data_IF_571276397818
#
_entry.id   IF_571276397818
#
_cell.length_a   1.000
_cell.length_b   1.000
_cell.length_c   1.000
_cell.angle_alpha   90.00
_cell.angle_beta   90.00
_cell.angle_gamma   90.00
#
_symmetry.space_group_name_H-M   'P 1'
#
loop_
_entity.id
_entity.type
_entity.pdbx_description
1 polymer ?
#
# COMPACT_ATOMS: atom_id res chain seq x y z
N UNK A 1 69.09 16.64 -54.91
CA UNK A 1 67.91 16.49 -53.58
C UNK A 1 66.98 16.99 -53.41
N UNK A 2 65.76 15.68 -54.07
CA UNK A 2 64.39 16.22 -54.30
C UNK A 2 63.57 14.83 -53.18
N UNK A 3 63.19 15.66 -51.71
CA UNK A 3 62.51 14.55 -50.94
C UNK A 3 61.68 14.33 -51.53
N UNK A 4 60.72 12.49 -51.04
CA UNK A 4 59.69 11.79 -50.65
C UNK A 4 58.40 12.45 -50.19
N UNK A 5 57.61 12.56 -50.61
CA UNK A 5 56.07 12.75 -49.43
C UNK A 5 55.64 11.41 -49.61
N UNK A 6 55.50 10.74 -49.12
CA UNK A 6 54.54 9.67 -48.85
C UNK A 6 52.72 9.85 -47.75
N UNK A 7 52.07 10.15 -49.22
CA UNK A 7 51.00 10.79 -48.48
C UNK A 7 50.25 9.23 -47.38
N UNK A 8 49.84 9.55 -46.30
CA UNK A 8 49.73 8.18 -45.26
C UNK A 8 47.96 8.98 -45.16
N UNK A 9 47.21 7.77 -45.25
CA UNK A 9 46.06 8.50 -45.12
C UNK A 9 45.80 7.62 -43.54
N UNK A 10 45.14 8.19 -42.27
CA UNK A 10 44.98 8.08 -41.71
C UNK A 10 43.24 7.68 -41.50
N UNK A 11 43.52 6.24 -41.14
CA UNK A 11 42.36 5.23 -41.08
C UNK A 11 41.62 5.67 -39.52
N UNK A 12 40.74 6.63 -39.64
CA UNK A 12 39.64 6.86 -38.51
C UNK A 12 38.50 6.19 -37.88
N UNK A 13 39.30 5.08 -37.46
CA UNK A 13 38.55 4.17 -36.06
C UNK A 13 37.57 4.95 -35.63
N UNK A 14 36.31 4.98 -35.97
CA UNK A 14 35.29 5.72 -34.95
C UNK A 14 34.92 4.42 -34.20
N UNK A 15 34.72 4.75 -32.97
CA UNK A 15 34.30 4.02 -31.87
C UNK A 15 32.98 4.41 -31.38
N UNK A 16 31.75 3.84 -32.31
CA UNK A 16 30.25 4.20 -32.23
C UNK A 16 30.45 3.44 -30.27
N UNK A 17 30.33 4.34 -29.64
CA UNK A 17 29.32 3.93 -28.35
C UNK A 17 28.39 3.72 -28.80
N UNK A 18 27.75 2.51 -28.66
CA UNK A 18 26.43 2.17 -28.72
C UNK A 18 26.03 2.30 -27.51
N UNK A 19 25.47 3.50 -27.18
CA UNK A 19 24.59 3.84 -25.86
C UNK A 19 23.52 3.06 -26.68
N UNK A 20 23.02 1.99 -26.11
CA UNK A 20 21.81 1.03 -25.80
C UNK A 20 21.26 1.78 -25.10
N UNK A 21 20.24 2.71 -24.95
CA UNK A 21 19.00 3.35 -24.32
C UNK A 21 18.15 2.24 -24.19
N UNK A 22 18.86 1.47 -23.37
CA UNK A 22 17.87 0.48 -22.52
C UNK A 22 16.42 1.21 -21.73
N UNK A 23 15.83 1.64 -22.26
CA UNK A 23 14.23 1.63 -22.05
C UNK A 23 13.14 0.85 -22.17
N UNK A 24 13.62 -0.20 -21.75
CA UNK A 24 12.69 -1.40 -21.08
C UNK A 24 11.89 -1.14 -19.75
N UNK A 25 11.79 0.23 -19.49
CA UNK A 25 10.87 0.20 -18.16
C UNK A 25 9.40 0.02 -17.92
N UNK A 26 9.20 -1.21 -18.11
CA UNK A 26 7.91 -1.78 -18.33
C UNK A 26 7.21 -1.26 -17.33
N UNK A 27 5.88 -0.78 -17.78
CA UNK A 27 4.63 -0.31 -16.94
C UNK A 27 4.29 -1.08 -15.72
N UNK A 28 4.36 -0.11 -14.73
CA UNK A 28 4.30 -0.43 -12.99
C UNK A 28 2.96 0.36 -12.38
N UNK A 29 2.88 1.60 -13.45
CA UNK A 29 1.44 1.93 -12.87
C UNK A 29 0.76 1.14 -13.50
N UNK A 30 -0.52 1.08 -12.55
CA UNK A 30 -1.69 0.48 -12.52
C UNK A 30 -2.84 1.74 -13.25
N UNK A 31 -2.54 2.48 -13.43
CA UNK A 31 -3.73 3.92 -13.67
C UNK A 31 -4.95 3.76 -12.59
N UNK A 32 -4.57 3.81 -11.96
CA UNK A 32 -6.13 3.74 -10.98
C UNK A 32 -5.41 4.88 -9.78
N UNK A 33 -6.12 5.45 -8.89
CA UNK A 33 -5.58 6.45 -8.01
C UNK A 33 -4.95 5.72 -7.24
N UNK A 34 -5.01 4.81 -6.71
CA UNK A 34 -4.03 3.98 -5.65
C UNK A 34 -2.51 4.14 -6.16
N UNK A 35 -2.05 4.07 -7.20
CA UNK A 35 -0.49 4.50 -7.35
C UNK A 35 -0.10 5.58 -6.74
N UNK A 36 -0.86 6.52 -6.33
CA UNK A 36 -0.96 7.90 -6.23
C UNK A 36 -1.46 7.56 -4.43
N UNK A 37 -1.17 7.04 -3.93
CA UNK A 37 -1.32 6.98 -2.22
C UNK A 37 -0.20 5.67 -1.84
N UNK A 38 0.55 6.11 -0.55
CA UNK A 38 1.52 4.94 0.37
C UNK A 38 0.63 4.64 1.14
N UNK A 39 0.08 3.08 1.23
CA UNK A 39 -0.54 2.18 2.02
C UNK A 39 0.86 2.26 3.14
N UNK A 40 2.34 2.12 2.84
CA UNK A 40 3.18 1.07 3.56
C UNK A 40 3.56 2.66 4.36
N UNK A 41 3.58 4.09 3.75
CA UNK A 41 4.21 5.77 4.12
C UNK A 41 2.64 5.92 5.10
N UNK A 42 1.82 5.86 5.23
CA UNK A 42 0.70 5.67 5.89
C UNK A 42 0.94 5.47 6.90
N UNK A 43 1.13 3.60 6.88
CA UNK A 43 1.60 3.48 8.53
C UNK A 43 2.90 3.69 9.02
N UNK A 44 3.85 4.35 8.35
CA UNK A 44 4.75 4.81 8.86
C UNK A 44 4.82 6.22 8.99
N UNK A 45 3.98 6.83 8.82
CA UNK A 45 3.88 8.01 9.63
C UNK A 45 2.66 7.92 10.57
N UNK A 46 1.78 7.11 10.69
CA UNK A 46 0.82 6.57 11.80
C UNK A 46 2.15 6.12 13.17
N UNK A 47 3.01 5.40 13.11
CA UNK A 47 3.99 4.81 13.68
C UNK A 47 5.10 6.15 14.83
N UNK A 48 5.08 6.96 13.54
CA UNK A 48 6.13 8.26 13.96
C UNK A 48 4.90 9.58 15.11
N UNK A 49 3.40 9.50 14.38
CA UNK A 49 2.61 10.16 14.97
C UNK A 49 2.66 10.03 16.34
N UNK A 50 2.34 11.12 17.18
CA UNK A 50 1.88 11.26 18.91
C UNK A 50 0.23 10.75 19.07
N UNK A 51 -0.21 11.31 18.45
CA UNK A 51 -2.19 10.76 18.51
C UNK A 51 -2.38 10.91 16.69
N UNK A 52 -3.82 10.95 17.09
CA UNK A 52 -4.55 10.70 15.31
C UNK A 52 -4.96 11.97 15.05
N UNK A 53 -4.88 13.30 15.48
CA UNK A 53 -4.92 14.21 14.95
C UNK A 53 -3.40 14.96 13.96
N UNK A 54 -2.10 14.42 14.85
CA UNK A 54 -1.29 14.59 14.47
C UNK A 54 -0.57 13.70 12.87
N UNK A 55 -1.12 12.25 13.09
CA UNK A 55 -1.53 11.62 11.76
C UNK A 55 -1.70 12.66 10.93
N UNK A 56 -3.14 12.74 11.23
CA UNK A 56 -3.23 13.25 9.79
C UNK A 56 -3.07 14.50 9.14
N UNK A 57 -2.55 15.57 10.23
CA UNK A 57 -1.47 16.18 9.92
C UNK A 57 -0.25 15.86 8.67
N UNK A 58 0.20 14.92 9.19
CA UNK A 58 1.40 14.45 8.70
C UNK A 58 1.26 13.50 7.32
N UNK A 59 -0.13 13.42 7.64
CA UNK A 59 -0.49 12.52 6.65
C UNK A 59 -0.97 13.52 5.36
N UNK A 60 -1.21 14.82 5.48
CA UNK A 60 -1.45 16.13 4.24
C UNK A 60 -0.66 16.62 4.48
N UNK A 61 0.78 16.49 4.99
CA UNK A 61 2.04 17.09 4.97
C UNK A 61 2.78 17.07 3.67
N UNK A 62 2.95 17.81 2.49
CA UNK A 62 3.62 17.84 1.33
C UNK A 62 4.84 17.04 1.40
N UNK A 63 5.75 17.54 2.77
CA UNK A 63 7.13 17.18 2.28
C UNK A 63 7.09 15.26 2.80
N UNK A 64 6.22 14.24 2.95
CA UNK A 64 6.18 13.40 3.61
C UNK A 64 5.84 12.43 2.23
N UNK A 65 5.24 13.00 1.25
CA UNK A 65 5.06 12.30 0.08
C UNK A 65 4.61 11.20 -0.14
N UNK A 66 3.38 11.23 0.63
CA UNK A 66 2.43 9.44 1.01
C UNK A 66 1.00 9.84 0.39
N UNK A 67 0.63 11.37 0.31
CA UNK A 67 -0.50 11.77 -0.59
C UNK A 67 -0.11 12.37 -1.64
N UNK A 68 -0.25 11.65 -2.73
CA UNK A 68 -0.80 12.57 -4.41
C UNK A 68 -2.06 11.97 -4.96
N UNK A 69 -3.38 12.06 -4.25
CA UNK A 69 -4.64 11.47 -4.65
C UNK A 69 -5.14 13.22 -5.26
N UNK A 70 -6.13 12.96 -6.41
CA UNK A 70 -6.52 13.87 -7.28
C UNK A 70 -7.54 13.12 -7.57
N UNK A 71 -8.76 13.27 -6.47
CA UNK A 71 -10.01 12.53 -6.25
C UNK A 71 -10.93 13.15 -7.73
N UNK A 72 -11.44 14.30 -7.13
CA UNK A 72 -12.51 15.14 -7.89
C UNK A 72 -12.47 15.61 -8.98
N UNK A 73 -10.61 15.59 -9.02
CA UNK A 73 -9.62 16.39 -10.38
C UNK A 73 -9.89 17.69 -10.89
N UNK A 74 -9.94 18.54 -9.72
CA UNK A 74 -9.51 19.69 -9.79
C UNK A 74 -8.19 20.65 -9.80
N UNK A 75 -7.44 19.32 -10.19
CA UNK A 75 -6.04 19.51 -10.20
C UNK A 75 -4.74 20.03 -8.88
N UNK A 76 -5.98 19.81 -7.55
CA UNK A 76 -5.32 19.78 -6.57
C UNK A 76 -5.18 18.20 -5.69
N UNK A 77 -4.39 18.56 -4.54
CA UNK A 77 -4.31 17.36 -3.78
C UNK A 77 -5.44 17.56 -2.49
N UNK A 78 -6.18 16.51 -2.25
CA UNK A 78 -7.48 16.17 -1.85
C UNK A 78 -6.86 16.41 -0.35
N UNK A 79 -7.41 16.49 0.56
CA UNK A 79 -7.47 16.68 2.01
C UNK A 79 -7.70 14.86 2.35
N UNK A 80 -6.51 14.26 3.01
CA UNK A 80 -7.61 13.07 3.38
C UNK A 80 -7.62 13.14 5.06
N UNK A 81 -8.79 13.26 5.52
CA UNK A 81 -9.22 13.37 6.79
C UNK A 81 -9.80 12.05 7.20
N UNK A 82 -9.37 11.72 8.61
CA UNK A 82 -9.14 10.46 9.89
C UNK A 82 -10.34 10.45 10.44
N UNK A 83 -10.99 9.36 10.58
CA UNK A 83 -12.57 9.21 11.28
C UNK A 83 -12.18 7.50 11.94
N UNK A 84 -11.82 8.25 13.19
CA UNK A 84 -11.40 6.84 14.28
C UNK A 84 -12.46 6.26 14.92
N UNK A 85 -12.63 5.37 14.81
CA UNK A 85 -13.89 4.31 16.24
C UNK A 85 -13.04 3.29 16.91
N UNK A 86 -13.84 3.19 17.93
CA UNK A 86 -12.70 2.58 18.89
C UNK A 86 -14.35 0.99 19.81
N UNK A 87 -14.01 0.10 19.71
CA UNK A 87 -14.78 -0.61 20.49
C UNK A 87 -13.74 -1.63 21.51
N UNK A 88 -13.89 -1.08 22.71
CA UNK A 88 -12.67 -2.27 23.42
C UNK A 88 -11.73 -2.37 23.47
N UNK A 89 -11.21 -3.63 22.28
CA UNK A 89 -9.66 -4.28 22.33
C UNK A 89 -9.28 -4.08 20.51
N UNK A 90 -10.35 -3.34 19.59
CA UNK A 90 -10.63 -2.87 18.93
C UNK A 90 -10.40 -2.07 18.05
N UNK A 91 -9.74 -0.99 17.19
CA UNK A 91 -9.98 0.48 17.07
C UNK A 91 -9.40 0.56 15.49
N UNK A 92 -10.19 1.13 14.72
CA UNK A 92 -10.51 1.41 13.46
C UNK A 92 -10.19 2.96 13.25
N UNK A 93 -9.16 3.83 12.45
CA UNK A 93 -8.85 4.44 11.64
C UNK A 93 -9.55 4.76 9.74
N UNK A 94 -10.26 5.19 9.71
CA UNK A 94 -10.88 5.74 8.46
C UNK A 94 -10.30 6.73 7.54
N UNK A 95 -9.64 6.62 6.43
CA UNK A 95 -8.27 7.82 5.84
C UNK A 95 -9.55 7.95 4.74
N UNK A 96 -9.99 8.96 4.64
CA UNK A 96 -11.46 9.24 4.17
C UNK A 96 -11.31 10.55 2.89
N UNK A 97 -11.51 10.89 1.99
CA UNK A 97 -11.84 12.04 1.16
C UNK A 97 -13.03 12.51 1.10
N UNK A 98 -13.24 13.67 1.49
CA UNK A 98 -14.92 14.69 1.06
C UNK A 98 -14.63 14.53 -0.64
N UNK A 99 -14.82 13.94 -1.15
CA UNK A 99 -15.09 14.61 -2.91
C UNK A 99 -16.13 14.91 -3.11
N UNK A 100 -17.06 15.18 -2.60
CA UNK A 100 -18.10 16.64 -2.88
C UNK A 100 -19.09 17.42 -1.80
N UNK A 101 -19.65 17.74 -1.44
CA UNK A 101 -20.28 18.61 -0.20
C UNK A 101 -21.59 16.95 -0.02
N UNK A 102 -21.75 16.10 -0.19
CA UNK A 102 -22.10 15.09 -0.29
C UNK A 102 -21.83 13.75 -0.59
N UNK A 103 -20.70 13.47 -1.10
CA UNK A 103 -20.02 12.22 -1.07
C UNK A 103 -18.67 12.21 -0.83
N UNK A 104 -17.92 10.98 -0.17
CA UNK A 104 -16.75 10.65 0.73
C UNK A 104 -16.49 9.41 0.17
N UNK A 105 -15.00 9.27 -0.03
CA UNK A 105 -15.03 8.22 -0.82
C UNK A 105 -13.55 7.76 0.37
N UNK A 106 -13.24 6.49 0.78
CA UNK A 106 -12.81 5.66 1.48
C UNK A 106 -11.56 5.36 0.66
N UNK A 107 -10.15 5.51 1.11
CA UNK A 107 -9.26 5.23 1.07
C UNK A 107 -8.26 4.45 1.59
N UNK A 108 -8.44 3.92 2.58
CA UNK A 108 -7.79 2.73 3.16
C UNK A 108 -8.29 3.02 4.73
N UNK A 109 -8.23 1.46 5.38
CA UNK A 109 -8.72 1.66 6.92
C UNK A 109 -7.28 0.71 7.63
N UNK A 110 -7.09 1.83 9.00
CA UNK A 110 -6.12 1.08 9.53
C UNK A 110 -6.44 0.22 10.50
N UNK A 111 -7.20 -0.99 10.79
CA UNK A 111 -7.35 -1.83 11.85
C UNK A 111 -6.26 -2.11 12.96
N UNK A 112 -6.73 -2.15 14.23
CA UNK A 112 -5.83 -2.09 15.29
C UNK A 112 -6.81 -3.01 16.60
N UNK A 113 -5.93 -4.39 16.71
CA UNK A 113 -6.72 -5.32 17.68
C UNK A 113 -5.54 -5.57 18.75
N UNK A 114 -5.49 -5.14 20.28
CA UNK A 114 -5.22 -5.40 21.16
C UNK A 114 -4.93 -6.81 21.06
N UNK A 115 -4.31 -8.16 21.71
CA UNK A 115 -4.20 -9.65 21.85
C UNK A 115 -3.48 -10.03 23.33
N UNK A 116 -3.43 -8.68 23.95
CA UNK A 116 -2.37 -8.69 25.71
C UNK A 116 -2.71 -7.49 26.10
N UNK A 117 -2.29 -7.00 27.29
CA UNK A 117 -2.09 -6.14 28.34
C UNK A 117 -1.06 -5.19 27.19
N UNK A 118 0.31 -5.41 26.69
CA UNK A 118 1.01 -4.87 26.34
C UNK A 118 1.64 -5.15 24.76
N UNK A 119 0.47 -5.96 24.14
CA UNK A 119 0.20 -6.13 22.81
C UNK A 119 -0.33 -5.72 21.94
N UNK A 120 -0.06 -6.08 20.41
CA UNK A 120 -1.50 -4.50 19.66
C UNK A 120 -0.75 -5.33 18.33
N UNK A 121 -1.38 -5.92 17.08
CA UNK A 121 -1.59 -5.65 15.72
C UNK A 121 -1.86 -4.74 15.34
N UNK A 122 -1.30 -4.77 13.94
CA UNK A 122 -1.92 -3.36 13.28
C UNK A 122 -1.91 -4.06 11.65
N UNK A 123 -3.15 -3.66 10.99
CA UNK A 123 -3.06 -3.48 9.61
C UNK A 123 -3.02 -2.45 8.59
N UNK A 124 -3.07 -1.90 8.01
CA UNK A 124 -3.49 -1.14 6.55
C UNK A 124 -4.24 -1.80 5.79
N UNK A 125 -5.37 -1.61 5.69
CA UNK A 125 -6.01 -2.32 4.10
C UNK A 125 -6.81 -1.01 2.98
N UNK A 126 -6.18 -0.90 1.63
CA UNK A 126 -6.27 0.20 0.67
C UNK A 126 -7.63 -0.88 0.63
N UNK A 127 -8.45 0.57 0.20
CA UNK A 127 -10.01 0.34 -0.89
C UNK A 127 -9.92 -0.30 -2.13
N UNK A 128 -11.18 -1.52 -2.58
CA UNK A 128 -10.73 -1.78 -3.92
C UNK A 128 -11.37 -0.89 -4.46
N UNK A 129 -12.03 0.30 -4.71
CA UNK A 129 -12.44 1.08 -5.66
C UNK A 129 -10.84 1.79 -5.84
N UNK A 130 -10.28 2.48 -4.74
CA UNK A 130 -8.93 3.02 -5.34
C UNK A 130 -7.43 2.26 -5.10
N UNK A 131 -7.51 1.03 -4.92
CA UNK A 131 -6.71 -0.13 -5.65
C UNK A 131 -7.17 -1.28 -6.57
N UNK A 132 -8.01 -1.24 -6.75
CA UNK A 132 -9.02 -2.51 -7.71
C UNK A 132 -8.72 -3.84 -6.77
N UNK A 133 -8.10 -3.71 -6.17
CA UNK A 133 -8.09 -5.25 -5.27
C UNK A 133 -7.83 -4.49 -3.76
N UNK A 134 -8.62 -5.18 -2.22
CA UNK A 134 -7.83 -4.60 -1.70
C UNK A 134 -6.46 -5.65 -1.07
N UNK A 135 -5.87 -4.52 -0.75
CA UNK A 135 -3.98 -4.46 -0.80
C UNK A 135 -4.10 -4.43 0.69
N UNK A 136 -4.09 -5.31 1.61
CA UNK A 136 -3.18 -5.51 3.08
C UNK A 136 -2.01 -5.21 3.40
N UNK A 137 -1.09 -4.01 3.94
CA UNK A 137 0.13 -4.40 4.54
C UNK A 137 0.00 -3.98 6.15
N UNK A 138 1.13 -4.80 6.47
CA UNK A 138 1.66 -5.11 7.83
C UNK A 138 3.19 -4.62 8.44
N UNK A 139 3.57 -4.29 9.03
CA UNK A 139 4.77 -4.13 9.91
C UNK A 139 5.49 -5.66 9.54
N UNK A 140 7.01 -5.43 8.57
CA UNK A 140 7.15 -6.55 8.23
C UNK A 140 8.87 -6.33 9.38
N UNK A 141 9.23 -7.75 9.47
CA UNK A 141 10.40 -8.54 10.34
C UNK A 141 11.87 -7.69 10.16
N UNK A 142 11.68 -7.10 9.40
CA UNK A 142 13.26 -5.99 8.75
C UNK A 142 12.71 -4.88 9.35
N UNK A 143 12.12 -4.56 10.33
CA UNK A 143 12.02 -3.43 10.76
C UNK A 143 12.79 -3.56 11.87
N UNK A 144 13.86 -2.48 11.92
CA UNK A 144 15.11 -2.21 13.27
C UNK A 144 14.81 -2.49 14.23
N UNK A 145 13.07 -1.61 14.81
CA UNK A 145 12.50 -1.53 16.06
C UNK A 145 11.15 -2.83 16.25
N UNK A 146 11.38 -3.46 15.40
CA UNK A 146 9.85 -4.70 15.77
C UNK A 146 10.10 -5.55 16.61
N UNK A 147 9.76 -5.79 18.12
CA UNK A 147 9.71 -7.01 18.57
C UNK A 147 8.88 -7.67 18.22
N UNK A 148 9.52 -8.85 17.25
CA UNK A 148 9.42 -10.21 16.78
C UNK A 148 8.16 -10.70 18.24
N UNK A 149 7.18 -10.93 18.13
CA UNK A 149 6.67 -11.90 19.00
C UNK A 149 5.85 -13.07 18.43
N UNK A 150 6.97 -14.43 18.90
CA UNK A 150 6.88 -15.93 18.39
C UNK A 150 5.74 -16.13 19.51
N UNK A 151 4.49 -16.39 19.07
CA UNK A 151 3.78 -17.29 19.60
C UNK A 151 4.37 -18.93 19.65
N UNK A 152 5.63 -19.57 20.18
CA UNK A 152 5.72 -20.56 20.49
C UNK A 152 5.48 -20.97 21.83
N UNK A 153 4.70 -22.18 21.94
CA UNK A 153 4.84 -22.82 23.48
C UNK A 153 5.95 -23.88 23.02
N UNK A 154 7.20 -23.57 24.20
CA UNK A 154 8.02 -24.84 24.09
C UNK A 154 9.01 -24.76 23.67
N UNK A 155 10.63 -25.28 24.35
CA UNK A 155 11.34 -24.77 24.56
C UNK A 155 12.81 -25.66 23.11
N UNK A 156 13.77 -24.31 23.27
CA UNK A 156 14.80 -24.34 22.32
C UNK A 156 14.54 -24.39 20.63
N UNK A 157 14.84 -23.38 20.02
CA UNK A 157 15.77 -23.71 19.04
C UNK A 157 16.60 -22.88 19.01
N UNK A 158 18.21 -23.07 19.27
CA UNK A 158 19.21 -22.55 18.04
C UNK A 158 18.93 -22.09 16.13
N UNK A 159 19.69 -20.76 16.14
CA UNK A 159 19.21 -20.46 14.70
C UNK A 159 17.62 -19.32 14.06
N UNK A 160 17.61 -18.04 13.84
CA UNK A 160 16.87 -17.42 13.72
C UNK A 160 16.19 -17.86 12.14
N UNK A 161 15.16 -18.36 12.11
CA UNK A 161 14.24 -18.53 11.54
C UNK A 161 13.44 -17.74 11.51
N UNK A 162 13.95 -16.59 10.41
CA UNK A 162 12.77 -15.59 10.54
C UNK A 162 11.30 -15.54 9.23
N UNK A 163 10.56 -16.33 10.25
CA UNK A 163 9.43 -16.30 9.71
C UNK A 163 8.55 -14.88 9.27
N UNK A 164 8.14 -15.59 7.97
CA UNK A 164 7.32 -14.47 7.01
C UNK A 164 5.88 -14.38 7.12
N UNK A 165 5.65 -15.37 8.81
CA UNK A 165 4.42 -14.81 9.39
C UNK A 165 4.58 -14.53 10.87
N UNK A 166 5.65 -14.00 11.35
CA UNK A 166 5.75 -13.00 12.47
C UNK A 166 4.82 -11.77 12.58
N UNK A 167 4.07 -11.78 13.70
CA UNK A 167 3.22 -10.66 13.69
C UNK A 167 4.47 -10.09 14.93
N UNK A 168 4.56 -8.46 14.35
CA UNK A 168 5.24 -7.71 15.17
C UNK A 168 4.33 -6.77 15.66
N UNK A 169 4.79 -7.01 17.06
CA UNK A 169 4.01 -6.03 18.23
C UNK A 169 4.23 -4.54 17.96
N UNK A 170 3.34 -3.71 17.78
CA UNK A 170 3.12 -2.23 17.73
C UNK A 170 2.64 -1.20 18.94
N UNK A 171 2.36 -1.93 20.01
CA UNK A 171 2.60 -1.51 21.04
C UNK A 171 2.62 -0.34 21.77
N UNK A 172 4.26 0.00 21.14
CA UNK A 172 4.85 0.99 22.09
C UNK A 172 4.99 1.89 21.12
N UNK A 173 4.42 2.40 19.89
CA UNK A 173 3.76 3.21 19.10
C UNK A 173 2.99 4.35 19.35
N UNK A 174 3.39 5.46 19.57
CA UNK A 174 2.72 6.46 20.24
C UNK A 174 1.57 6.53 20.43
N UNK A 175 1.00 6.68 19.06
CA UNK A 175 -0.25 6.80 18.56
C UNK A 175 -1.25 5.43 18.91
N UNK A 176 -0.46 4.37 18.96
CA UNK A 176 -1.01 3.01 19.60
C UNK A 176 -1.24 3.57 20.94
N UNK A 177 -0.83 3.50 21.83
CA UNK A 177 -0.53 3.73 23.28
C UNK A 177 -1.25 5.34 23.45
N UNK A 178 -1.55 6.30 22.51
CA UNK A 178 -2.65 7.42 23.20
C UNK A 178 -3.76 6.61 22.58
N UNK A 179 -4.08 6.12 21.55
CA UNK A 179 -5.54 5.22 21.30
C UNK A 179 -5.80 4.30 22.71
N UNK A 180 -5.39 3.50 23.27
CA UNK A 180 -5.67 3.00 24.72
C UNK A 180 -5.39 3.31 25.72
N UNK A 181 -4.90 4.77 25.70
CA UNK A 181 -5.00 5.80 27.36
C UNK A 181 -6.43 6.06 27.39
N UNK A 182 -6.24 6.00 28.81
CA UNK A 182 -7.81 6.11 29.39
C UNK A 182 -7.97 7.25 29.41
N UNK A 183 -9.27 7.13 28.88
CA UNK A 183 -10.67 8.29 28.39
C UNK A 183 -10.73 8.65 26.68
N UNK A 184 -9.95 8.25 25.76
CA UNK A 184 -9.78 7.97 24.44
C UNK A 184 -10.96 7.74 24.16
N UNK A 185 -11.73 8.31 22.89
CA UNK A 185 -13.09 8.09 22.22
C UNK A 185 -13.50 7.47 20.96
N UNK A 186 -12.02 8.05 20.28
CA UNK A 186 -11.69 8.34 18.68
C UNK A 186 -12.06 9.58 18.35
N UNK A 187 -10.59 9.92 17.57
CA UNK A 187 -10.57 10.82 16.49
C UNK A 187 -11.59 10.95 15.41
N UNK A 188 -12.38 12.29 15.45
CA UNK A 188 -13.22 12.57 14.36
C UNK A 188 -12.76 13.67 13.91
N UNK A 189 -11.66 14.22 12.45
CA UNK A 189 -11.22 14.88 11.61
C UNK A 189 -12.90 16.21 12.01
N UNK A 190 -12.48 17.15 12.16
CA UNK A 190 -13.67 17.97 11.88
C UNK A 190 -13.71 18.88 10.48
N UNK A 191 -12.78 18.99 9.65
CA UNK A 191 -12.76 18.62 8.53
C UNK A 191 -13.84 18.05 7.84
N UNK A 192 -14.11 18.95 6.31
CA UNK A 192 -14.94 18.93 5.57
C UNK A 192 -14.85 18.97 4.21
N UNK A 193 -15.43 18.67 3.32
CA UNK A 193 -15.77 19.49 1.64
C UNK A 193 -15.66 21.02 2.01
N UNK A 194 -14.20 21.01 1.35
CA UNK A 194 -14.21 22.93 0.95
C UNK A 194 -13.96 23.70 2.34
N UNK A 195 -13.96 22.82 3.72
CA UNK A 195 -13.84 23.20 4.95
C UNK A 195 -12.40 22.52 5.69
N UNK A 196 -11.41 22.98 5.32
CA UNK A 196 -10.18 22.57 5.35
C UNK A 196 -9.00 23.33 6.95
N UNK A 197 -7.98 23.05 7.51
CA UNK A 197 -7.63 23.67 8.26
C UNK A 197 -6.45 24.69 7.81
N UNK A 198 -6.72 25.71 8.88
CA UNK A 198 -5.95 26.63 7.98
C UNK A 198 -4.17 26.60 7.83
N UNK A 199 -3.52 25.84 8.08
CA UNK A 199 -2.38 25.08 8.39
C UNK A 199 -2.20 24.82 6.84
N UNK A 200 -3.08 23.86 6.28
CA UNK A 200 -2.85 23.33 5.14
C UNK A 200 -3.10 23.91 3.83
N UNK A 201 -2.64 23.53 2.87
CA UNK A 201 -2.77 24.22 1.22
C UNK A 201 -2.78 23.28 0.47
N UNK A 202 -3.38 23.41 -0.60
CA UNK A 202 -3.67 22.19 -1.68
C UNK A 202 -2.25 22.54 -2.34
N UNK A 203 -1.17 21.24 -2.84
CA UNK A 203 -0.42 21.61 -3.93
C UNK A 203 -0.80 20.71 -5.11
N UNK A 204 -0.03 20.52 -6.26
CA UNK A 204 -0.29 20.33 -7.64
C UNK A 204 -0.22 18.63 -7.03
N UNK A 205 -1.05 17.41 -7.84
CA UNK A 205 -0.30 16.23 -7.83
C UNK A 205 0.89 16.08 -8.80
N UNK A 206 2.01 15.97 -8.55
CA UNK A 206 2.96 15.12 -9.03
C UNK A 206 2.60 13.91 -10.33
N UNK A 207 3.80 14.01 -11.21
CA UNK A 207 3.24 12.88 -12.26
C UNK A 207 3.41 11.58 -11.24
N UNK A 208 2.93 10.82 -11.68
CA UNK A 208 3.63 9.31 -10.90
C UNK A 208 4.96 8.88 -11.01
N UNK A 209 5.66 8.78 -12.02
CA UNK A 209 7.20 8.81 -12.46
C UNK A 209 8.10 9.50 -11.22
N UNK A 210 7.55 10.92 -10.77
CA UNK A 210 8.31 11.48 -9.64
C UNK A 210 7.63 11.09 -8.28
N UNK A 211 6.19 10.81 -8.22
CA UNK A 211 5.56 10.20 -6.94
C UNK A 211 6.03 8.72 -6.84
N UNK A 212 6.15 7.87 -7.71
CA UNK A 212 6.48 6.84 -7.38
C UNK A 212 7.82 6.05 -6.35
N UNK A 213 9.44 6.48 -7.11
CA UNK A 213 10.15 6.62 -6.42
C UNK A 213 10.22 6.92 -4.84
N UNK A 214 9.40 8.12 -4.19
CA UNK A 214 9.00 8.14 -2.62
C UNK A 214 8.22 7.01 -2.25
N UNK A 215 7.28 6.42 -2.90
CA UNK A 215 6.68 5.94 -2.18
C UNK A 215 7.27 4.51 -2.44
N UNK A 216 8.23 4.37 -2.88
CA UNK A 216 8.94 2.93 -3.12
C UNK A 216 10.00 2.91 -1.78
N UNK A 217 10.18 4.20 -1.46
CA UNK A 217 11.28 4.38 -0.36
C UNK A 217 10.85 3.56 0.81
N UNK A 218 9.30 4.24 1.10
CA UNK A 218 8.55 3.45 2.44
C UNK A 218 8.41 2.24 2.64
N UNK A 219 8.53 0.91 1.56
CA UNK A 219 8.14 -0.02 1.79
C UNK A 219 9.39 -0.89 2.67
N UNK A 220 10.32 -0.42 3.08
CA UNK A 220 11.22 -0.87 3.91
C UNK A 220 10.58 -0.62 5.43
N UNK A 221 10.62 -2.03 6.14
CA UNK A 221 9.63 -2.20 7.17
C UNK A 221 8.69 -2.68 7.55
N UNK A 222 7.92 -3.03 5.82
CA UNK A 222 6.52 -3.28 5.98
C UNK A 222 6.42 -3.77 4.74
N UNK A 223 5.42 -5.15 4.85
CA UNK A 223 5.20 -6.37 4.09
C UNK A 223 3.41 -6.28 3.51
N UNK A 224 3.45 -6.80 2.44
CA UNK A 224 1.82 -6.52 1.65
C UNK A 224 2.04 -8.15 2.07
N UNK A 225 0.74 -8.33 2.63
CA UNK A 225 0.15 -9.71 3.00
C UNK A 225 -0.90 -9.53 2.19
N UNK A 226 -2.04 -11.34 2.53
CA UNK A 226 -2.85 -11.48 1.70
C UNK A 226 -3.83 -12.17 2.91
N UNK A 227 -3.68 -12.42 3.86
CA UNK A 227 -4.57 -12.32 4.90
C UNK A 227 -4.82 -11.40 6.27
N UNK A 228 -6.22 -11.33 5.89
CA UNK A 228 -6.45 -10.36 6.84
C UNK A 228 -6.86 -11.27 8.16
N UNK A 229 -5.85 -10.23 9.52
CA UNK A 229 -5.82 -10.79 10.83
C UNK A 229 -6.94 -10.37 12.01
N UNK A 230 -6.82 -9.71 11.55
CA UNK A 230 -7.52 -8.36 12.89
C UNK A 230 -9.34 -8.59 12.60
N UNK A 231 -10.08 -9.45 12.67
CA UNK A 231 -11.26 -9.88 12.22
C UNK A 231 -12.46 -9.16 13.23
N UNK A 232 -11.84 -8.43 14.73
CA UNK A 232 -12.89 -7.59 15.34
C UNK A 232 -12.71 -6.35 14.84
N UNK A 233 -12.07 -5.53 14.29
CA UNK A 233 -11.26 -4.31 13.73
C UNK A 233 -12.46 -4.34 11.93
N UNK A 234 -11.92 -5.04 11.54
CA UNK A 234 -12.73 -5.54 10.07
C UNK A 234 -14.17 -5.58 10.23
N UNK A 235 -14.75 -6.45 11.13
CA UNK A 235 -15.97 -6.52 11.23
C UNK A 235 -16.44 -5.11 11.67
N UNK A 236 -15.62 -4.41 12.26
CA UNK A 236 -16.49 -2.84 12.65
C UNK A 236 -16.49 -1.61 11.51
N UNK A 237 -15.57 -2.00 10.49
CA UNK A 237 -15.16 -1.38 9.65
C UNK A 237 -16.45 -1.84 8.29
N UNK A 238 -16.19 -2.96 7.63
CA UNK A 238 -17.12 -3.38 6.79
C UNK A 238 -18.74 -2.87 6.61
N UNK A 239 -19.31 -3.01 7.28
CA UNK A 239 -20.93 -2.24 7.41
C UNK A 239 -20.99 -0.45 7.24
N UNK A 240 -19.64 0.49 7.68
CA UNK A 240 -19.77 1.47 7.35
C UNK A 240 -18.81 1.98 6.05
N UNK A 241 -17.95 1.36 5.47
CA UNK A 241 -17.52 1.53 4.70
C UNK A 241 -18.16 2.31 3.70
N UNK A 242 -17.91 3.51 2.76
CA UNK A 242 -18.10 4.68 1.80
C UNK A 242 -17.42 4.27 1.03
N UNK A 243 -17.78 4.98 -0.35
CA UNK A 243 -17.71 4.83 -1.92
C UNK A 243 -18.38 5.72 -2.32
N UNK A 244 -17.39 6.76 -3.48
CA UNK A 244 -18.34 8.02 -4.10
C UNK A 244 -18.11 7.42 -5.45
N UNK A 245 -19.69 8.17 -6.11
CA UNK A 245 -20.03 7.50 -7.36
C UNK A 245 -19.16 8.41 -8.55
N UNK A 246 -18.74 9.62 -8.03
CA UNK A 246 -18.33 10.41 -9.03
C UNK A 246 -16.81 9.32 -9.16
N UNK A 247 -16.01 9.52 -7.98
CA UNK A 247 -14.76 8.50 -8.07
C UNK A 247 -14.72 7.36 -8.94
N UNK A 248 -15.29 6.57 -8.65
CA UNK A 248 -15.89 5.14 -9.47
C UNK A 248 -16.37 5.61 -11.19
N UNK A 249 -16.92 6.74 -11.06
CA UNK A 249 -17.22 7.26 -12.80
C UNK A 249 -15.65 7.52 -13.40
N UNK A 250 -15.13 8.37 -12.63
CA UNK A 250 -14.14 8.67 -13.57
C UNK A 250 -13.18 7.42 -13.56
N UNK A 251 -12.82 7.00 -12.35
CA UNK A 251 -12.17 5.44 -12.66
C UNK A 251 -12.26 4.33 -13.56
N UNK A 252 -13.41 4.49 -13.74
CA UNK A 252 -14.32 3.08 -14.86
C UNK A 252 -13.60 2.56 -16.07
N UNK A 253 -12.65 3.34 -16.67
CA UNK A 253 -11.62 3.35 -17.54
C UNK A 253 -10.19 2.62 -17.06
N UNK A 254 -9.99 2.92 -16.05
CA UNK A 254 -8.80 2.34 -15.29
C UNK A 254 -8.94 1.09 -14.84
N UNK A 255 -10.41 0.69 -13.85
CA UNK A 255 -10.77 0.15 -13.53
C UNK A 255 -11.17 -1.48 -14.47
N UNK A 256 -11.68 -1.50 -16.18
CA UNK A 256 -11.77 -2.15 -16.92
C UNK A 256 -10.31 -2.56 -17.24
N UNK A 257 -8.97 -1.73 -17.23
CA UNK A 257 -7.74 -1.73 -17.58
C UNK A 257 -7.22 -2.59 -17.08
N UNK A 258 -7.24 -2.37 -15.61
CA UNK A 258 -7.26 -3.30 -14.42
C UNK A 258 -8.11 -4.42 -13.76
N UNK A 259 -7.82 -5.70 -14.79
CA UNK A 259 -8.41 -6.79 -14.54
C UNK A 259 -7.58 -8.00 -14.02
N UNK A 260 -7.72 -8.12 -12.71
CA UNK A 260 -7.44 -9.41 -12.05
C UNK A 260 -8.43 -10.26 -12.26
N UNK A 261 -8.22 -11.51 -13.66
CA UNK A 261 -8.53 -12.44 -13.41
C UNK A 261 -8.07 -13.55 -12.64
N UNK A 262 -8.82 -14.37 -11.73
CA UNK A 262 -8.34 -15.40 -10.87
C UNK A 262 -9.38 -16.96 -11.15
N UNK A 263 -8.16 -17.85 -11.64
CA UNK A 263 -8.98 -18.87 -12.32
C UNK A 263 -8.00 -20.14 -11.21
N UNK A 264 -8.88 -21.36 -10.92
CA UNK A 264 -8.78 -22.47 -9.95
C UNK A 264 -9.38 -23.66 -10.82
N UNK A 265 -8.37 -24.32 -10.97
CA UNK A 265 -8.66 -25.44 -11.82
C UNK A 265 -8.29 -26.60 -10.98
N UNK A 266 -8.40 -27.53 -10.45
CA UNK A 266 -8.88 -28.88 -9.64
C UNK A 266 -8.14 -29.77 -10.52
N UNK A 267 -7.36 -30.86 -11.02
CA UNK A 267 -7.00 -31.42 -12.05
C UNK A 267 -7.10 -33.06 -10.38
N UNK A 268 -7.81 -34.28 -10.81
CA UNK A 268 -8.19 -34.94 -10.28
C UNK A 268 -7.36 -36.36 -10.75
N UNK A 269 -6.63 -36.74 -10.29
CA UNK A 269 -5.77 -38.13 -11.07
C UNK A 269 -6.27 -39.48 -11.30
N UNK A 270 -5.99 -40.36 -12.12
CA UNK A 270 -6.66 -41.47 -12.03
C UNK A 270 -6.77 -42.54 -10.59
N UNK A 271 -6.25 -42.34 -9.88
CA UNK A 271 -5.67 -42.82 -8.11
C UNK A 271 -6.73 -41.75 -7.22
N UNK A 272 -7.62 -41.20 -7.61
CA UNK A 272 -8.25 -40.25 -6.69
C UNK A 272 -7.88 -38.83 -6.09
N UNK A 273 -6.29 -38.87 -6.17
CA UNK A 273 -5.53 -37.99 -5.88
C UNK A 273 -5.82 -36.61 -6.49
N UNK A 274 -6.42 -35.25 -6.13
CA UNK A 274 -7.19 -34.45 -6.61
C UNK A 274 -5.67 -33.16 -6.30
N UNK A 275 -5.26 -32.10 -7.42
CA UNK A 275 -4.23 -31.40 -6.74
C UNK A 275 -5.31 -30.16 -7.17
N UNK A 276 -5.14 -28.78 -6.30
CA UNK A 276 -5.89 -27.47 -7.31
C UNK A 276 -4.31 -26.65 -7.20
N UNK A 277 -4.80 -25.98 -8.56
CA UNK A 277 -3.52 -25.23 -9.32
C UNK A 277 -4.78 -23.58 -8.99
N UNK A 278 -4.57 -22.69 -8.00
CA UNK A 278 -4.95 -21.27 -8.31
C UNK A 278 -3.49 -20.34 -9.40
N UNK A 279 -4.41 -19.84 -9.90
CA UNK A 279 -3.80 -19.02 -11.01
C UNK A 279 -4.41 -17.27 -10.95
N UNK A 280 -3.73 -16.42 -10.42
CA UNK A 280 -3.99 -15.03 -10.64
C UNK A 280 -3.06 -14.59 -11.71
N UNK A 281 -3.84 -13.67 -12.40
CA UNK A 281 -2.88 -12.90 -13.75
C UNK A 281 -3.68 -11.93 -13.79
N UNK A 282 -2.67 -10.71 -13.72
CA UNK A 282 -3.00 -9.63 -13.47
C UNK A 282 -2.90 -8.65 -15.24
N UNK A 283 -3.33 -8.33 -15.48
CA UNK A 283 -3.48 -7.55 -17.06
C UNK A 283 -2.86 -6.08 -16.89
N UNK A 284 -2.38 -5.50 -17.89
CA UNK A 284 -2.30 -4.25 -17.81
C UNK A 284 -2.77 -3.35 -18.96
N UNK A 285 -2.98 -2.16 -18.98
CA UNK A 285 -3.93 -1.76 -20.09
C UNK A 285 -4.06 -2.01 -21.68
N UNK A 286 -2.45 -2.63 -21.88
CA UNK A 286 -2.63 -3.52 -23.39
C UNK A 286 -3.25 -4.79 -23.51
N UNK A 287 -3.90 -4.91 -22.39
CA UNK A 287 -3.73 -6.46 -22.14
C UNK A 287 -3.07 -7.44 -22.01
N UNK A 288 -1.50 -7.08 -22.02
CA UNK A 288 -0.85 -7.79 -21.62
C UNK A 288 -0.60 -8.40 -20.28
N UNK A 289 -0.12 -9.51 -19.59
CA UNK A 289 0.09 -9.83 -18.95
C UNK A 289 1.33 -9.21 -17.83
N UNK A 290 0.84 -8.08 -16.86
CA UNK A 290 1.94 -7.85 -16.22
C UNK A 290 2.31 -8.81 -14.56
N UNK A 291 1.25 -9.40 -14.34
CA UNK A 291 1.68 -10.42 -13.23
C UNK A 291 1.00 -11.62 -13.71
N UNK A 292 1.89 -13.04 -12.80
CA UNK A 292 1.22 -14.02 -13.27
C UNK A 292 2.00 -14.94 -11.62
N UNK A 293 0.98 -15.33 -10.64
CA UNK A 293 1.51 -16.44 -9.63
C UNK A 293 0.87 -17.42 -9.73
N UNK A 294 1.08 -18.46 -9.79
CA UNK A 294 0.39 -19.93 -9.45
C UNK A 294 0.71 -20.68 -8.15
N UNK A 295 -0.25 -20.91 -7.27
CA UNK A 295 -0.08 -21.82 -6.18
C UNK A 295 -0.66 -22.86 -6.39
N UNK A 296 -0.20 -24.08 -6.28
CA UNK A 296 -0.46 -25.79 -6.36
C UNK A 296 -0.68 -26.25 -4.92
N UNK A 297 -1.96 -26.81 -4.64
CA UNK A 297 -2.01 -27.36 -2.82
C UNK A 297 -2.78 -29.09 -3.37
N UNK A 298 -2.20 -29.68 -3.00
CA UNK A 298 -2.26 -31.22 -2.76
C UNK A 298 -2.97 -31.13 -1.67
N UNK A 299 -4.25 -31.99 -1.95
CA UNK A 299 -5.33 -32.98 -0.46
C UNK A 299 -4.12 -33.46 0.01
N UNK A 300 -3.69 -33.37 1.46
CA UNK A 300 -3.11 -34.20 2.15
C UNK A 300 -4.23 -35.49 2.68
N UNK A 301 -4.32 -36.48 2.52
CA UNK A 301 -5.49 -37.42 2.85
C UNK A 301 -4.71 -37.52 4.65
#
# INVERSE_FOLDING_TARGET
>A
MKAFRYLVLPLALTLTLDIGSLYAQQSDSTGLPGDNFSLEGALELFRKAANPEDFERLLNTESNHVNNLDLDGDGKIDYIRVVGKKDDDATIFILQVPVTANENQDIAVIEIETTGKESASIQIIGDEEIFGEAIIVEPGSSDDNAVATTFTRGPSVDEIDLNENAIINVWLWPSVRYVYAPGYRGWISPWRWNAYPGWWKPWHPVRWHAFHPYRVGYRRGFAIVHTHRLARAHKMYTPIRTTSVVVRNRNVVAHKNYTVNRTRTTVTGPRGNSVTRKTTTVKNKRGNVKARKSTVRKRRH
#
